data_IF_544631722934
#
_entry.id   IF_544631722934
#
_cell.length_a   1.000
_cell.length_b   1.000
_cell.length_c   1.000
_cell.angle_alpha   90.00
_cell.angle_beta   90.00
_cell.angle_gamma   90.00
#
_symmetry.space_group_name_H-M   'P 1'
#
loop_
_entity.id
_entity.type
_entity.pdbx_description
1 polymer ?
#
# COMPACT_ATOMS: atom_id res chain seq x y z
N UNK A 1 -12.14 -26.42 -7.94
CA UNK A 1 -11.19 -25.61 -6.90
C UNK A 1 -9.83 -25.90 -7.08
N UNK A 2 -9.11 -26.74 -6.84
CA UNK A 2 -7.88 -27.34 -6.68
C UNK A 2 -7.37 -26.80 -8.13
N UNK A 3 -7.77 -27.78 -9.13
CA UNK A 3 -7.35 -27.35 -10.65
C UNK A 3 -7.22 -26.40 -11.19
N UNK A 4 -8.29 -24.93 -10.65
CA UNK A 4 -7.61 -23.62 -10.96
C UNK A 4 -6.33 -23.33 -10.72
N UNK A 5 -5.65 -23.70 -9.53
CA UNK A 5 -4.62 -23.38 -8.80
C UNK A 5 -3.28 -23.67 -10.05
N UNK A 6 -3.69 -25.16 -10.24
CA UNK A 6 -2.63 -25.86 -10.84
C UNK A 6 -2.61 -25.19 -12.29
N UNK A 7 -3.93 -24.15 -13.10
CA UNK A 7 -3.69 -23.44 -14.17
C UNK A 7 -3.06 -22.22 -14.24
N UNK A 8 -3.37 -21.93 -12.99
CA UNK A 8 -2.64 -20.35 -13.04
C UNK A 8 -1.05 -20.19 -12.13
N UNK A 9 -0.42 -21.59 -11.75
CA UNK A 9 1.04 -21.63 -11.28
C UNK A 9 1.75 -21.90 -12.75
N UNK A 10 3.32 -21.04 -12.78
CA UNK A 10 4.29 -21.29 -13.54
C UNK A 10 4.19 -23.24 -13.86
N UNK A 11 4.43 -23.72 -15.01
CA UNK A 11 4.28 -24.90 -15.50
C UNK A 11 5.37 -25.20 -15.25
N UNK A 12 5.86 -26.40 -14.44
CA UNK A 12 7.21 -27.29 -14.24
C UNK A 12 7.81 -26.46 -12.44
N UNK A 13 6.85 -25.45 -12.07
CA UNK A 13 7.64 -24.72 -10.77
C UNK A 13 7.58 -25.75 -9.87
N UNK A 14 8.09 -25.38 -8.57
CA UNK A 14 7.85 -25.71 -7.17
C UNK A 14 6.47 -25.58 -6.28
N UNK A 15 6.23 -24.36 -7.08
CA UNK A 15 4.63 -24.22 -6.74
C UNK A 15 3.22 -25.36 -7.22
N UNK A 16 3.50 -25.23 -8.94
CA UNK A 16 3.00 -26.66 -9.50
C UNK A 16 2.96 -27.73 -8.27
N UNK A 17 4.37 -28.33 -8.16
CA UNK A 17 4.18 -29.61 -7.80
C UNK A 17 4.29 -29.55 -6.10
N UNK A 18 3.96 -28.44 -5.39
CA UNK A 18 3.16 -28.29 -4.10
C UNK A 18 1.86 -28.02 -4.26
N UNK A 19 1.33 -27.88 -4.90
CA UNK A 19 -0.54 -27.93 -5.46
C UNK A 19 -0.68 -29.62 -5.46
N UNK A 20 0.64 -30.12 -6.52
CA UNK A 20 0.60 -31.28 -7.13
C UNK A 20 0.04 -32.61 -5.75
N UNK A 21 0.63 -31.95 -4.65
CA UNK A 21 0.35 -32.79 -3.70
C UNK A 21 -0.28 -32.73 -2.55
N UNK A 22 -1.10 -32.45 -3.04
CA UNK A 22 -2.24 -32.69 -2.19
C UNK A 22 -3.56 -33.44 -2.70
N UNK A 23 -4.42 -34.12 -2.33
CA UNK A 23 -5.69 -34.68 -2.74
C UNK A 23 -6.24 -33.84 -3.50
N UNK A 24 -7.11 -33.72 -5.02
CA UNK A 24 -8.22 -33.30 -5.43
C UNK A 24 -9.50 -33.24 -4.73
N UNK A 25 -9.38 -32.86 -3.66
CA UNK A 25 -10.67 -32.48 -2.36
C UNK A 25 -11.09 -30.75 -2.36
N UNK A 26 -11.75 -30.73 -1.91
CA UNK A 26 -12.29 -29.41 -2.02
C UNK A 26 -11.84 -28.83 -0.71
N UNK A 27 -11.71 -29.48 0.60
CA UNK A 27 -11.63 -29.45 1.70
C UNK A 27 -9.73 -28.62 1.66
N UNK A 28 -8.94 -29.63 1.02
CA UNK A 28 -7.40 -29.18 0.78
C UNK A 28 -7.26 -27.78 -0.01
N UNK A 29 -8.07 -27.35 -0.70
CA UNK A 29 -8.23 -25.74 -1.36
C UNK A 29 -7.29 -24.84 -0.23
N UNK A 30 -7.76 -24.48 0.79
CA UNK A 30 -7.53 -23.49 1.89
C UNK A 30 -6.07 -23.55 2.44
N UNK A 31 -5.57 -25.02 2.33
CA UNK A 31 -4.04 -25.72 2.55
C UNK A 31 -3.60 -25.76 1.84
N UNK A 32 -3.68 -25.75 0.63
CA UNK A 32 -3.13 -25.39 -0.49
C UNK A 32 -2.35 -24.10 -0.78
N UNK A 33 -3.35 -23.01 -0.25
CA UNK A 33 -2.80 -21.83 -0.60
C UNK A 33 -2.09 -21.11 0.20
N UNK A 34 -2.70 -21.89 2.12
CA UNK A 34 -1.79 -21.61 3.05
C UNK A 34 -0.50 -22.35 3.10
N UNK A 35 0.15 -23.19 1.93
CA UNK A 35 0.99 -23.83 1.84
C UNK A 35 2.01 -23.04 1.21
N UNK A 36 1.48 -22.67 0.07
CA UNK A 36 1.90 -21.77 -1.10
C UNK A 36 2.08 -20.41 -0.58
N UNK A 37 1.73 -19.58 0.40
CA UNK A 37 1.79 -18.19 1.29
C UNK A 37 3.08 -18.48 1.88
N UNK A 38 3.36 -19.80 2.83
CA UNK A 38 4.16 -20.14 3.96
C UNK A 38 5.49 -19.99 3.17
N UNK A 39 5.25 -20.82 1.53
CA UNK A 39 6.72 -21.45 1.18
C UNK A 39 6.87 -20.06 -0.07
N UNK A 40 5.83 -19.62 -0.64
CA UNK A 40 6.27 -18.61 -1.83
C UNK A 40 5.92 -17.21 -1.09
N UNK A 41 5.11 -17.18 -0.43
CA UNK A 41 4.58 -15.42 0.37
C UNK A 41 5.87 -14.81 0.80
N UNK A 42 6.30 -13.86 0.44
CA UNK A 42 7.59 -12.91 0.79
C UNK A 42 6.98 -11.75 0.92
N UNK A 43 6.33 -11.46 2.22
CA UNK A 43 5.55 -10.46 2.76
C UNK A 43 6.68 -9.16 3.24
N UNK A 44 7.58 -9.76 3.76
CA UNK A 44 9.12 -8.95 3.75
C UNK A 44 9.20 -8.24 2.46
N UNK A 45 9.73 -9.09 1.55
CA UNK A 45 10.05 -8.22 -0.13
C UNK A 45 8.93 -7.71 -0.39
N UNK A 46 7.58 -7.57 -0.10
CA UNK A 46 6.21 -6.88 -0.85
C UNK A 46 6.35 -5.50 -0.13
N UNK A 47 6.88 -5.44 1.04
CA UNK A 47 6.90 -4.38 2.08
C UNK A 47 7.99 -3.66 1.24
N UNK A 48 9.14 -4.40 1.24
CA UNK A 48 10.35 -3.27 0.52
C UNK A 48 10.07 -3.09 -0.34
N UNK A 49 9.24 -3.60 -1.04
CA UNK A 49 9.08 -2.60 -2.76
C UNK A 49 8.08 -1.80 -2.84
N UNK A 50 6.45 -1.98 -1.42
CA UNK A 50 6.13 -0.93 -1.12
C UNK A 50 6.61 0.44 -0.76
N UNK A 51 7.38 0.25 -0.16
CA UNK A 51 8.49 1.69 0.60
C UNK A 51 9.31 1.72 -0.48
N UNK A 52 10.12 1.27 -0.97
CA UNK A 52 11.04 1.79 -2.17
C UNK A 52 10.29 2.53 -3.23
N UNK A 53 8.86 1.99 -3.81
CA UNK A 53 7.87 2.78 -4.54
C UNK A 53 7.93 4.18 -4.04
N UNK A 54 7.67 4.20 -2.31
CA UNK A 54 6.89 5.37 -1.78
C UNK A 54 8.22 6.54 -1.47
N UNK A 55 9.62 5.82 -1.61
CA UNK A 55 10.82 6.64 -1.79
C UNK A 55 10.87 7.23 -3.29
N UNK A 56 10.61 6.40 -3.55
CA UNK A 56 10.60 6.73 -5.68
C UNK A 56 9.92 8.21 -5.58
N UNK A 57 8.85 7.78 -5.31
CA UNK A 57 7.77 9.16 -5.24
C UNK A 57 7.97 10.14 -4.27
N UNK A 58 9.18 10.21 -3.43
CA UNK A 58 9.29 11.45 -2.83
C UNK A 58 10.46 11.59 -3.65
N UNK A 59 11.17 11.17 -4.37
CA UNK A 59 12.59 11.61 -5.26
C UNK A 59 12.05 12.15 -6.32
N UNK A 60 11.04 11.91 -7.17
CA UNK A 60 10.32 12.62 -7.89
C UNK A 60 9.52 13.82 -7.78
N UNK A 61 8.82 13.83 -6.69
CA UNK A 61 8.68 15.13 -5.96
C UNK A 61 9.74 16.09 -5.53
N UNK A 62 10.90 15.67 -5.33
CA UNK A 62 11.97 16.64 -5.14
C UNK A 62 12.50 17.08 -6.08
N UNK A 63 12.98 15.77 -7.21
CA UNK A 63 13.58 16.52 -8.71
C UNK A 63 12.75 17.32 -9.33
N UNK A 64 11.72 16.93 -9.93
CA UNK A 64 10.77 17.13 -11.20
C UNK A 64 10.66 18.66 -10.28
N UNK A 65 10.35 19.23 -9.18
CA UNK A 65 10.48 20.68 -9.23
C UNK A 65 9.30 21.26 -10.20
N UNK A 66 7.89 20.81 -10.34
CA UNK A 66 6.48 20.99 -10.85
C UNK A 66 6.19 20.60 -12.11
N UNK A 67 7.03 19.34 -12.22
CA UNK A 67 5.75 18.25 -12.91
C UNK A 67 4.44 18.03 -12.32
N UNK A 68 3.28 18.35 -12.16
CA UNK A 68 2.34 18.51 -11.49
C UNK A 68 1.68 16.92 -12.11
N UNK A 69 1.93 16.16 -11.39
CA UNK A 69 1.53 14.70 -11.20
C UNK A 69 0.30 15.07 -10.77
N UNK A 70 -0.96 15.01 -11.12
CA UNK A 70 -2.03 15.38 -10.73
C UNK A 70 -2.75 14.73 -9.47
N UNK A 71 -2.79 15.50 -8.49
CA UNK A 71 -3.26 15.28 -7.31
C UNK A 71 -3.86 13.92 -7.09
N UNK A 72 -5.31 13.85 -8.10
CA UNK A 72 -5.54 12.05 -8.40
C UNK A 72 -4.75 11.31 -8.67
N UNK A 73 -3.63 11.43 -9.12
CA UNK A 73 -3.00 10.49 -9.14
C UNK A 73 -2.03 10.11 -8.57
N UNK A 74 -1.59 10.82 -7.71
CA UNK A 74 -0.75 11.21 -6.34
C UNK A 74 -1.63 10.28 -5.65
N UNK A 75 -2.87 10.57 -5.39
CA UNK A 75 -3.53 10.15 -4.45
C UNK A 75 -3.52 8.79 -4.50
N UNK A 76 -4.40 8.12 -5.56
CA UNK A 76 -4.30 7.13 -6.04
C UNK A 76 -3.40 5.79 -5.90
N UNK A 77 -2.16 6.53 -6.15
CA UNK A 77 -0.79 5.46 -5.92
C UNK A 77 -0.52 5.60 -4.41
N UNK A 78 -0.49 6.95 -3.64
CA UNK A 78 -0.87 7.04 -2.53
C UNK A 78 -1.48 5.89 -2.04
N UNK A 79 -2.28 5.66 -1.88
CA UNK A 79 -3.66 5.37 -1.14
C UNK A 79 -3.86 3.36 -1.21
N UNK A 80 -3.23 3.08 -3.20
CA UNK A 80 -2.72 1.85 -2.87
C UNK A 80 -1.59 1.20 -3.04
N UNK A 81 -0.67 1.89 -2.14
CA UNK A 81 0.74 1.87 -1.33
C UNK A 81 0.57 1.17 -0.08
N UNK A 82 -0.10 2.34 0.74
CA UNK A 82 -0.68 2.68 1.79
C UNK A 82 -1.55 0.95 2.03
N UNK A 83 -2.81 1.16 0.91
CA UNK A 83 -3.68 -0.45 1.53
C UNK A 83 -2.93 -1.43 1.12
N UNK A 84 -2.07 -1.73 0.58
CA UNK A 84 -0.83 -2.98 0.31
C UNK A 84 -0.17 -3.16 1.71
N UNK A 85 0.49 -2.02 2.45
CA UNK A 85 0.83 -2.00 3.47
C UNK A 85 0.16 -2.65 4.50
N UNK A 86 -0.93 -2.02 4.80
CA UNK A 86 -2.02 -2.41 5.50
C UNK A 86 -2.53 -4.06 5.48
N UNK A 87 -2.55 -4.39 4.25
CA UNK A 87 -3.05 -5.90 4.26
C UNK A 87 -1.77 -6.85 4.41
N UNK A 88 -0.29 -6.26 4.51
CA UNK A 88 0.62 -6.94 5.18
C UNK A 88 0.45 -6.51 6.58
N UNK A 89 -0.12 -5.99 7.22
CA UNK A 89 0.25 -5.85 8.30
C UNK A 89 0.36 -4.67 9.08
N UNK A 90 0.51 -3.66 8.05
CA UNK A 90 1.70 -2.94 8.57
C UNK A 90 0.66 -1.30 8.73
N UNK A 91 0.00 -1.62 9.85
CA UNK A 91 -1.70 -0.77 10.07
C UNK A 91 -0.84 0.84 10.37
N UNK A 92 -1.67 1.87 10.02
CA UNK A 92 -1.43 2.60 10.57
C UNK A 92 -0.89 2.97 11.88
N UNK A 93 -1.60 2.21 12.79
CA UNK A 93 -1.45 2.47 14.51
C UNK A 93 0.04 1.90 15.09
N UNK A 94 0.66 0.77 14.29
CA UNK A 94 2.04 0.32 14.04
C UNK A 94 3.26 0.98 13.27
N UNK A 95 2.86 1.75 12.54
CA UNK A 95 3.76 2.04 11.47
C UNK A 95 3.02 3.82 11.17
N UNK A 96 2.12 4.17 11.39
CA UNK A 96 1.55 5.65 10.95
C UNK A 96 2.86 6.67 11.46
N UNK A 97 4.05 6.75 12.22
CA UNK A 97 4.34 7.25 12.89
C UNK A 97 5.83 7.53 11.80
N UNK A 98 5.87 6.26 10.91
CA UNK A 98 6.98 6.37 9.65
C UNK A 98 6.39 6.75 8.52
N UNK A 99 5.27 6.29 8.16
CA UNK A 99 4.54 6.40 6.98
C UNK A 99 3.75 7.93 6.93
N UNK A 100 3.57 8.25 7.73
CA UNK A 100 3.33 10.10 7.74
C UNK A 100 4.44 11.23 7.01
N UNK A 101 5.41 10.76 8.10
CA UNK A 101 6.54 12.00 7.11
C UNK A 101 6.69 11.85 5.86
N UNK A 102 6.53 10.38 5.42
CA UNK A 102 6.96 9.88 3.86
C UNK A 102 6.06 10.10 3.02
N UNK A 103 4.86 10.29 3.53
CA UNK A 103 3.60 10.53 2.70
C UNK A 103 3.53 11.89 2.11
N UNK A 104 4.22 12.66 3.64
CA UNK A 104 3.83 14.06 3.32
C UNK A 104 4.85 14.89 2.59
N UNK A 105 6.26 13.73 2.37
CA UNK A 105 6.96 13.96 1.11
C UNK A 105 7.18 13.70 -0.07
N UNK A 106 6.10 12.63 -0.26
CA UNK A 106 5.51 12.70 -1.42
C UNK A 106 4.93 13.87 -2.20
N UNK A 107 3.78 14.68 -1.01
CA UNK A 107 3.34 15.74 -1.78
C UNK A 107 3.82 17.12 -1.84
N UNK A 108 3.26 17.80 -2.84
CA UNK A 108 2.93 19.11 -3.44
C UNK A 108 3.22 20.30 -2.00
N UNK A 109 4.17 21.38 -2.04
CA UNK A 109 4.43 22.13 -1.00
C UNK A 109 2.80 22.72 -0.94
N UNK A 110 2.29 23.05 -2.41
CA UNK A 110 0.97 23.83 -2.22
C UNK A 110 -0.26 22.66 -1.22
N UNK A 111 0.03 21.61 -1.59
CA UNK A 111 -1.00 20.57 -0.93
C UNK A 111 -0.47 20.64 0.80
N UNK A 112 0.74 20.63 0.89
CA UNK A 112 0.79 20.50 2.23
C UNK A 112 0.50 21.86 2.91
N UNK A 113 0.88 23.15 2.21
CA UNK A 113 0.61 24.15 3.13
C UNK A 113 -1.21 23.89 3.09
N UNK A 114 -2.11 24.05 2.25
CA UNK A 114 -3.48 23.78 2.24
C UNK A 114 -3.71 22.76 3.53
N UNK A 115 -3.00 21.53 3.56
CA UNK A 115 -3.35 20.86 4.78
C UNK A 115 -3.05 21.43 6.05
N UNK A 116 -1.66 22.24 6.53
CA UNK A 116 -1.49 22.94 7.61
C UNK A 116 -2.33 23.89 7.62
N UNK A 117 -3.28 24.65 7.12
CA UNK A 117 -4.10 25.77 7.00
C UNK A 117 -5.74 25.20 8.01
N UNK A 118 -6.21 23.56 6.84
CA UNK A 118 -7.33 23.09 7.49
C UNK A 118 -7.01 22.76 8.99
N UNK A 119 -5.89 22.22 8.98
CA UNK A 119 -5.59 21.31 10.29
C UNK A 119 -5.49 22.69 10.92
N UNK A 120 -4.71 24.00 11.14
CA UNK A 120 -4.87 24.85 12.10
C UNK A 120 -6.20 25.52 12.71
N UNK A 121 -7.19 24.82 12.04
CA UNK A 121 -8.65 25.28 12.04
C UNK A 121 -9.55 24.39 13.09
N UNK A 122 -9.13 23.27 13.35
CA UNK A 122 -9.23 22.69 14.07
C UNK A 122 -8.38 21.96 15.66
N UNK A 123 -8.92 22.13 16.41
CA UNK A 123 -8.50 21.91 18.05
C UNK A 123 -7.45 20.57 18.08
N UNK A 124 -6.51 21.08 19.02
CA UNK A 124 -5.32 19.51 19.07
C UNK A 124 -5.86 18.29 19.84
N UNK A 125 -6.41 17.47 19.05
CA UNK A 125 -6.59 16.13 19.64
C UNK A 125 -6.62 14.73 18.82
N UNK A 126 -5.66 14.79 18.58
CA UNK A 126 -5.06 13.03 17.89
C UNK A 126 -3.88 12.76 17.21
N UNK A 127 -3.30 12.81 17.56
CA UNK A 127 -1.50 12.14 17.19
C UNK A 127 -2.27 10.74 16.37
N UNK A 128 -3.07 9.61 16.78
CA UNK A 128 -3.27 8.59 16.69
C UNK A 128 -3.87 8.49 15.20
N UNK A 129 -4.44 9.49 14.62
CA UNK A 129 -5.21 9.34 13.39
C UNK A 129 -5.06 10.45 12.69
N UNK A 130 -3.68 11.17 13.07
CA UNK A 130 -2.56 11.45 11.49
C UNK A 130 -2.87 11.21 10.37
N UNK A 131 -2.44 10.21 9.54
CA UNK A 131 -2.13 9.83 8.30
C UNK A 131 -3.61 9.56 7.92
N UNK A 132 -4.43 9.18 8.34
CA UNK A 132 -6.46 9.16 7.79
C UNK A 132 -6.54 10.17 7.70
N UNK A 133 -6.31 10.99 8.91
CA UNK A 133 -6.38 12.59 8.31
C UNK A 133 -6.28 13.18 7.15
N UNK A 134 -5.21 13.06 7.23
CA UNK A 134 -4.33 13.60 5.41
C UNK A 134 -4.78 12.97 4.27
N UNK A 135 -4.89 11.60 5.01
CA UNK A 135 -5.50 11.10 3.52
C UNK A 135 -6.76 11.46 3.10
N UNK A 136 -7.98 11.57 4.39
CA UNK A 136 -9.13 12.03 3.76
C UNK A 136 -9.30 13.21 2.98
N UNK A 137 -8.38 14.22 3.96
CA UNK A 137 -8.35 15.42 3.23
C UNK A 137 -7.75 15.67 1.86
N UNK A 138 -7.07 14.62 0.92
CA UNK A 138 -6.37 14.69 -0.34
C UNK A 138 -7.55 14.01 -1.09
N UNK A 139 -8.70 13.32 -0.30
CA UNK A 139 -9.61 12.70 -1.04
C UNK A 139 -10.71 14.03 -1.15
N UNK A 140 -10.66 14.46 -0.32
CA UNK A 140 -11.54 15.84 -0.52
C UNK A 140 -11.40 17.05 -2.03
N UNK A 141 -9.24 17.54 -1.35
CA UNK A 141 -9.06 18.03 -2.94
C UNK A 141 -9.00 17.22 -3.58
N UNK A 142 -8.94 16.37 -3.89
CA UNK A 142 -8.91 15.50 -5.42
C UNK A 142 -10.07 15.16 -5.90
N UNK A 143 -11.40 15.69 -5.25
CA UNK A 143 -12.44 15.87 -5.62
C UNK A 143 -13.17 17.17 -5.63
N UNK A 144 -12.58 17.85 -5.35
CA UNK A 144 -13.09 19.32 -5.43
C UNK A 144 -12.28 19.90 -6.76
N UNK A 145 -11.72 19.30 -7.36
CA UNK A 145 -10.54 19.53 -8.78
C UNK A 145 -11.81 19.22 -9.87
#
# INVERSE_FOLDING_TARGET
MLQYLIQVVEEGSKAERLVQSFPATASNYPEAIQQLQERFGRDDLLVQIYVQDLLSMVMKNATTGRMKIGLPILYDELDGKLRALESLGKTQEKYGNFLTPLVESCLPEEVLIAWERSRSNENETKNSRYLSDLMAFLQGEVRSE
#
